data_IF_711436920848
#
_entry.id   IF_711436920848
#
_cell.length_a   1.000
_cell.length_b   1.000
_cell.length_c   1.000
_cell.angle_alpha   90.00
_cell.angle_beta   90.00
_cell.angle_gamma   90.00
#
_symmetry.space_group_name_H-M   'P 1'
#
loop_
_entity.id
_entity.type
_entity.pdbx_description
1 polymer ?
#
# COMPACT_ATOMS: atom_id res chain seq x y z
N UNK A 1 -0.14 -12.33 -5.08
CA UNK A 1 -0.49 -11.50 -3.96
C UNK A 1 -1.59 -11.17 -3.34
N UNK A 2 -2.17 -11.44 -1.82
CA UNK A 2 -3.02 -10.60 -1.14
C UNK A 2 -2.77 -10.23 -0.09
N UNK A 3 -3.69 -9.09 0.45
CA UNK A 3 -3.32 -8.33 1.37
C UNK A 3 -4.78 -7.73 2.35
N UNK A 4 -4.21 -8.50 3.79
CA UNK A 4 -5.43 -8.85 4.63
C UNK A 4 -5.08 -7.79 5.94
N UNK A 5 -6.04 -7.35 6.63
CA UNK A 5 -6.21 -6.54 8.07
C UNK A 5 -6.40 -8.41 8.44
N UNK A 6 -6.21 -8.17 9.87
CA UNK A 6 -6.16 -9.26 10.78
C UNK A 6 -6.44 -8.45 12.27
N UNK A 7 -7.50 -9.15 13.05
CA UNK A 7 -6.97 -8.66 14.63
C UNK A 7 -7.67 -10.37 15.64
N UNK A 8 -6.77 -10.00 16.87
CA UNK A 8 -7.26 -10.90 17.82
C UNK A 8 -8.26 -10.57 18.51
N UNK A 9 -9.42 -11.75 17.87
CA UNK A 9 -10.54 -11.35 18.47
C UNK A 9 -10.69 -11.89 20.12
N UNK A 10 -11.27 -11.23 21.08
CA UNK A 10 -11.38 -11.81 22.58
C UNK A 10 -12.04 -13.21 22.57
N UNK A 11 -12.91 -13.41 21.64
CA UNK A 11 -14.18 -14.39 21.39
C UNK A 11 -13.96 -15.58 20.63
N UNK A 12 -13.22 -15.11 19.58
CA UNK A 12 -12.85 -15.82 18.63
C UNK A 12 -11.17 -16.23 17.79
N UNK A 13 -10.31 -15.56 19.02
CA UNK A 13 -8.92 -16.01 18.71
C UNK A 13 -8.97 -14.65 17.41
N UNK A 14 -7.56 -15.39 16.62
CA UNK A 14 -7.07 -14.86 15.25
C UNK A 14 -8.04 -14.78 14.34
N UNK A 15 -8.39 -13.80 13.73
CA UNK A 15 -9.39 -13.96 12.91
C UNK A 15 -9.10 -12.44 11.74
N UNK A 16 -9.22 -13.12 10.17
CA UNK A 16 -9.02 -11.97 9.50
C UNK A 16 -10.52 -11.14 9.34
N UNK A 17 -10.27 -10.06 9.00
CA UNK A 17 -11.79 -9.32 9.15
C UNK A 17 -11.59 -8.80 7.55
N UNK A 18 -10.91 -8.27 6.82
CA UNK A 18 -10.97 -8.76 5.24
C UNK A 18 -9.61 -8.40 4.65
N UNK A 19 -9.95 -9.58 3.45
CA UNK A 19 -8.76 -9.43 2.51
C UNK A 19 -8.63 -8.95 1.21
N UNK A 20 -7.99 -8.10 0.52
CA UNK A 20 -7.84 -7.73 -0.89
C UNK A 20 -7.13 -8.57 -1.34
N UNK A 21 -7.85 -8.75 -3.17
CA UNK A 21 -6.81 -9.33 -4.44
C UNK A 21 -6.64 -9.00 -5.25
N UNK A 22 -6.66 -9.01 -6.58
CA UNK A 22 -6.74 -8.95 -7.64
C UNK A 22 -7.60 -9.72 -8.51
N UNK A 23 -8.08 -9.25 -9.21
CA UNK A 23 -9.06 -10.28 -9.91
C UNK A 23 -8.46 -10.57 -11.13
N UNK A 24 -8.65 -12.05 -11.17
CA UNK A 24 -8.07 -12.87 -12.57
C UNK A 24 -8.94 -13.36 -13.53
N UNK A 25 -8.92 -13.55 -14.51
CA UNK A 25 -9.88 -13.84 -15.64
C UNK A 25 -10.92 -15.13 -15.04
N UNK A 26 -11.03 -16.21 -14.04
CA UNK A 26 -11.54 -16.72 -13.80
C UNK A 26 -12.89 -16.24 -12.92
N UNK A 27 -12.43 -14.99 -11.90
CA UNK A 27 -13.63 -14.56 -11.74
C UNK A 27 -14.73 -13.98 -12.53
N UNK A 28 -14.58 -13.48 -13.85
CA UNK A 28 -15.57 -12.95 -14.35
C UNK A 28 -16.76 -14.25 -14.97
N UNK A 29 -16.24 -15.68 -14.74
CA UNK A 29 -16.85 -16.78 -14.76
C UNK A 29 -17.87 -16.92 -13.49
N UNK A 30 -17.66 -16.58 -12.14
CA UNK A 30 -17.80 -16.92 -11.11
C UNK A 30 -18.58 -15.63 -10.15
N UNK A 31 -18.98 -14.95 -10.58
CA UNK A 31 -20.13 -14.36 -9.60
C UNK A 31 -21.20 -14.82 -9.06
N UNK A 32 -21.37 -16.25 -9.72
CA UNK A 32 -22.73 -17.18 -8.60
C UNK A 32 -21.99 -18.05 -7.93
N UNK A 33 -20.68 -18.13 -7.38
CA UNK A 33 -20.24 -18.88 -6.77
C UNK A 33 -19.33 -18.66 -5.44
N UNK A 34 -19.70 -17.64 -4.57
CA UNK A 34 -19.06 -16.75 -3.10
C UNK A 34 -18.71 -17.96 -2.65
N UNK A 35 -18.57 -18.88 -1.92
CA UNK A 35 -18.79 -19.61 -1.39
C UNK A 35 -19.83 -19.42 -0.40
N UNK A 36 -20.71 -20.38 0.64
CA UNK A 36 -21.31 -20.14 1.48
C UNK A 36 -21.18 -19.85 2.62
N UNK A 37 -21.76 -18.60 3.03
CA UNK A 37 -21.46 -17.88 4.52
C UNK A 37 -21.24 -19.34 5.29
N UNK A 38 -20.26 -19.18 5.69
CA UNK A 38 -19.75 -20.01 7.13
C UNK A 38 -21.29 -18.99 8.17
N UNK A 39 -21.65 -20.29 9.07
CA UNK A 39 -22.80 -19.92 10.10
C UNK A 39 -22.67 -18.10 10.31
N UNK A 40 -24.26 -17.13 10.46
CA UNK A 40 -23.69 -16.29 10.67
C UNK A 40 -22.87 -15.83 12.38
N UNK A 41 -21.60 -15.57 11.59
CA UNK A 41 -20.75 -14.65 12.64
C UNK A 41 -21.15 -13.38 13.12
N UNK A 42 -21.77 -13.89 14.08
CA UNK A 42 -22.46 -12.24 14.79
C UNK A 42 -21.67 -11.55 15.24
N UNK A 43 -20.45 -11.25 15.65
CA UNK A 43 -19.19 -10.81 15.58
C UNK A 43 -19.16 -9.41 15.19
N UNK A 44 -19.01 -7.90 15.62
CA UNK A 44 -19.40 -7.18 14.52
C UNK A 44 -17.71 -6.76 14.18
N UNK A 45 -16.94 -7.21 15.30
CA UNK A 45 -15.42 -6.45 15.32
C UNK A 45 -14.59 -8.39 14.06
N UNK A 46 -14.78 -9.47 13.94
CA UNK A 46 -14.45 -10.42 13.02
C UNK A 46 -15.70 -10.22 11.43
N UNK A 47 -16.72 -9.55 11.25
CA UNK A 47 -17.56 -9.44 10.36
C UNK A 47 -18.00 -7.96 10.21
N UNK A 48 -16.82 -6.55 10.22
CA UNK A 48 -17.49 -5.15 10.12
C UNK A 48 -18.05 -5.05 8.82
N UNK A 49 -18.26 -5.86 7.74
CA UNK A 49 -19.33 -5.86 6.54
C UNK A 49 -20.78 -5.81 7.09
N UNK A 50 -21.30 -7.05 7.92
CA UNK A 50 -22.35 -7.75 8.17
C UNK A 50 -22.45 -8.58 6.85
N UNK A 51 -23.63 -9.16 6.93
CA UNK A 51 -24.27 -10.46 5.94
C UNK A 51 -24.35 -9.95 4.56
N UNK A 52 -24.73 -8.54 4.86
CA UNK A 52 -25.44 -8.47 3.38
C UNK A 52 -24.54 -6.55 2.26
N UNK A 53 -23.49 -6.50 3.08
CA UNK A 53 -22.55 -5.70 2.00
C UNK A 53 -21.74 -6.79 1.03
N UNK A 54 -21.29 -6.88 0.11
CA UNK A 54 -20.35 -7.89 -1.01
C UNK A 54 -18.71 -7.41 -0.43
N UNK A 55 -18.86 -6.30 -0.21
CA UNK A 55 -17.20 -5.58 -0.04
C UNK A 55 -17.17 -4.61 -1.19
N UNK A 56 -16.09 -4.70 -1.10
CA UNK A 56 -15.39 -3.42 -2.05
C UNK A 56 -15.19 -3.79 -3.99
N UNK A 57 -15.01 -3.21 -4.94
CA UNK A 57 -14.60 -3.20 -6.10
C UNK A 57 -13.50 -2.09 -6.60
N UNK A 58 -12.57 -1.75 -7.36
CA UNK A 58 -12.07 -1.14 -7.91
C UNK A 58 -11.40 -1.57 -9.53
N UNK A 59 -11.49 -0.76 -10.32
CA UNK A 59 -11.09 -0.84 -11.62
C UNK A 59 -10.14 -0.20 -12.12
N UNK A 60 -9.19 -0.43 -11.94
CA UNK A 60 -7.76 0.86 -12.60
C UNK A 60 -8.18 0.41 -14.48
N UNK A 61 -8.15 2.07 -14.55
CA UNK A 61 -8.81 2.09 -16.48
C UNK A 61 -7.18 2.04 -17.22
N UNK A 62 -6.01 2.43 -16.04
CA UNK A 62 -4.70 2.48 -17.26
C UNK A 62 -4.36 0.78 -17.38
N UNK A 63 -4.59 0.07 -16.46
CA UNK A 63 -3.39 -1.01 -16.42
C UNK A 63 -4.66 -2.24 -16.84
N UNK A 64 -6.39 -2.26 -16.98
CA UNK A 64 -7.38 -3.34 -17.16
C UNK A 64 -7.35 -3.94 -15.89
N UNK A 65 -6.34 -3.53 -14.73
CA UNK A 65 -6.46 -4.74 -13.36
C UNK A 65 -7.70 -4.33 -12.59
N UNK A 66 -8.16 -5.04 -12.25
CA UNK A 66 -9.24 -4.99 -10.97
C UNK A 66 -9.37 -5.58 -9.48
N UNK A 67 -9.53 -4.80 -8.44
CA UNK A 67 -9.01 -5.84 -7.24
C UNK A 67 -10.15 -5.56 -6.50
N UNK A 68 -10.63 -6.48 -5.30
CA UNK A 68 -11.53 -6.90 -4.54
C UNK A 68 -11.41 -6.72 -3.32
N UNK A 69 -11.87 -6.17 -1.86
CA UNK A 69 -11.65 -6.55 -0.95
C UNK A 69 -12.83 -7.12 -0.17
N UNK A 70 -12.93 -8.03 0.44
CA UNK A 70 -14.17 -8.86 1.04
C UNK A 70 -13.73 -9.74 2.05
N UNK A 71 -14.77 -10.44 2.97
CA UNK A 71 -14.59 -10.85 4.13
C UNK A 71 -14.89 -12.54 3.32
N UNK A 72 -15.11 -12.52 2.18
CA UNK A 72 -15.62 -13.83 1.63
C UNK A 72 -14.46 -14.73 1.04
N UNK A 73 -14.29 -15.71 0.98
CA UNK A 73 -13.13 -16.35 0.31
C UNK A 73 -14.13 -16.86 -1.06
N UNK A 74 -12.55 -17.39 -1.81
CA UNK A 74 -12.95 -17.43 -3.05
C UNK A 74 -13.12 -19.27 -3.15
N UNK A 75 -12.28 -19.76 -2.47
CA UNK A 75 -11.80 -21.11 -1.96
C UNK A 75 -11.31 -21.43 -0.58
N UNK A 76 -11.67 -22.79 -0.42
CA UNK A 76 -11.22 -23.61 0.87
C UNK A 76 -10.10 -23.18 0.82
N UNK A 77 -9.01 -23.34 0.09
CA UNK A 77 -7.26 -23.28 -0.10
C UNK A 77 -6.94 -21.58 0.47
N UNK A 78 -7.66 -20.84 -0.67
CA UNK A 78 -7.37 -19.47 0.23
C UNK A 78 -7.87 -19.01 1.58
N UNK A 79 -9.11 -19.50 2.11
CA UNK A 79 -9.32 -19.40 3.15
C UNK A 79 -8.49 -19.49 4.30
N UNK A 80 -8.00 -21.15 3.97
CA UNK A 80 -6.87 -22.07 4.69
C UNK A 80 -5.57 -21.33 4.98
N UNK A 81 -5.16 -20.78 4.07
CA UNK A 81 -3.86 -20.30 4.08
C UNK A 81 -4.24 -18.78 4.68
N UNK A 82 -5.11 -17.60 4.22
CA UNK A 82 -5.23 -16.32 5.26
C UNK A 82 -5.27 -16.60 6.76
N UNK A 83 -6.26 -17.79 6.76
CA UNK A 83 -6.52 -18.07 8.46
C UNK A 83 -5.51 -18.38 9.12
N UNK A 84 -4.68 -19.56 8.54
CA UNK A 84 -3.18 -19.65 8.86
C UNK A 84 -1.92 -18.30 9.13
N UNK A 85 -1.92 -17.54 8.16
CA UNK A 85 -1.15 -16.75 8.24
C UNK A 85 -1.80 -15.93 9.12
N UNK A 86 -2.83 -15.17 9.53
CA UNK A 86 -3.34 -14.87 10.97
C UNK A 86 -3.42 -15.00 11.51
N UNK A 87 -3.27 -16.82 12.41
CA UNK A 87 -2.75 -17.21 13.09
C UNK A 87 -1.42 -17.19 13.68
N UNK A 88 -0.56 -17.46 12.42
CA UNK A 88 0.72 -17.53 12.78
C UNK A 88 1.12 -16.10 13.58
N UNK A 89 0.41 -14.87 12.58
CA UNK A 89 0.62 -13.60 12.52
C UNK A 89 0.48 -13.15 14.26
N UNK A 90 -0.05 -12.90 14.65
CA UNK A 90 -0.80 -13.03 15.92
C UNK A 90 -0.49 -13.92 17.35
N UNK A 91 -0.37 -15.25 17.19
CA UNK A 91 -0.06 -15.90 18.04
C UNK A 91 0.78 -17.04 17.87
N UNK A 92 1.96 -17.11 16.79
CA UNK A 92 3.09 -17.57 17.09
C UNK A 92 4.58 -17.10 16.56
N UNK A 93 4.16 -15.82 15.91
CA UNK A 93 5.43 -15.18 15.46
C UNK A 93 5.23 -14.33 16.44
N UNK A 94 6.81 -13.81 16.84
CA UNK A 94 7.10 -12.64 17.90
C UNK A 94 7.52 -11.49 17.39
N UNK A 95 7.39 -10.23 17.19
CA UNK A 95 8.50 -9.66 17.12
C UNK A 95 9.21 -8.76 18.58
N UNK A 96 10.61 -8.78 18.34
CA UNK A 96 11.25 -8.18 19.41
C UNK A 96 10.85 -6.72 20.08
N UNK A 97 10.18 -5.92 19.24
CA UNK A 97 9.77 -4.52 19.72
C UNK A 97 8.46 -4.96 19.81
N UNK A 98 7.71 -6.19 20.70
CA UNK A 98 6.17 -6.03 20.30
C UNK A 98 5.12 -6.06 19.12
N UNK A 99 5.39 -4.35 18.77
CA UNK A 99 4.76 -4.32 17.55
C UNK A 99 6.28 -4.26 16.06
N UNK A 100 5.90 -4.32 15.18
CA UNK A 100 6.95 -4.40 13.74
C UNK A 100 6.60 -5.33 12.38
N UNK A 101 6.98 -5.07 11.67
CA UNK A 101 7.25 -6.24 10.51
C UNK A 101 7.89 -7.11 10.54
N UNK A 102 7.43 -8.27 10.23
CA UNK A 102 8.30 -9.93 10.40
C UNK A 102 8.01 -10.52 8.83
N UNK A 103 8.72 -11.11 8.86
CA UNK A 103 8.58 -12.19 7.45
C UNK A 103 8.73 -13.77 7.54
N UNK A 104 7.80 -14.51 7.57
CA UNK A 104 7.60 -15.84 7.73
C UNK A 104 7.13 -16.76 6.38
N UNK A 105 7.88 -17.83 6.47
CA UNK A 105 7.33 -18.68 5.49
C UNK A 105 6.71 -20.00 6.25
N UNK A 106 5.35 -20.32 5.47
CA UNK A 106 4.60 -21.89 6.12
C UNK A 106 5.09 -22.78 4.84
N UNK A 107 5.72 -23.70 5.24
CA UNK A 107 6.00 -24.78 3.87
C UNK A 107 4.72 -25.68 3.69
N UNK A 108 3.66 -26.11 4.95
CA UNK A 108 2.73 -26.86 5.48
C UNK A 108 1.51 -26.90 4.28
N UNK A 109 2.06 -25.42 3.36
CA UNK A 109 0.68 -24.21 3.03
C UNK A 109 1.03 -23.76 1.81
N UNK A 110 2.61 -23.95 1.68
CA UNK A 110 3.43 -22.99 0.00
C UNK A 110 3.00 -21.55 0.79
N UNK A 111 2.83 -20.68 1.50
CA UNK A 111 2.54 -19.06 1.60
C UNK A 111 3.96 -18.56 2.41
N UNK A 112 4.25 -17.42 1.70
CA UNK A 112 4.94 -16.63 2.18
C UNK A 112 4.26 -15.33 2.93
N UNK A 113 4.82 -15.08 3.97
CA UNK A 113 3.95 -13.66 4.40
C UNK A 113 4.67 -12.26 5.03
N UNK A 114 4.54 -10.97 4.88
CA UNK A 114 5.25 -9.67 5.55
C UNK A 114 4.11 -9.86 6.83
N UNK A 115 4.20 -9.46 7.82
CA UNK A 115 2.90 -9.33 8.71
C UNK A 115 3.82 -8.13 9.41
N UNK A 116 2.84 -7.14 9.59
CA UNK A 116 2.86 -6.24 10.25
C UNK A 116 2.14 -5.64 11.28
N UNK A 117 2.31 -6.02 12.66
CA UNK A 117 1.57 -6.47 14.06
C UNK A 117 1.81 -5.26 14.52
N UNK A 118 0.75 -4.39 15.32
CA UNK A 118 0.63 -3.42 15.49
C UNK A 118 -0.32 -3.39 16.89
N UNK A 119 -0.97 -2.80 17.66
CA UNK A 119 -2.13 -1.72 19.06
C UNK A 119 -2.45 -0.58 18.23
N UNK A 120 -4.11 -1.48 18.62
CA UNK A 120 -4.89 0.10 18.51
C UNK A 120 -5.48 0.15 20.12
N UNK A 121 -5.14 1.62 20.43
CA UNK A 121 -6.06 2.24 21.47
C UNK A 121 -7.86 1.65 21.57
N UNK A 122 -7.86 1.38 22.55
CA UNK A 122 -9.22 1.02 22.86
C UNK A 122 -9.85 1.13 24.38
N UNK A 123 -10.97 1.93 24.86
CA UNK A 123 -11.32 1.97 25.91
C UNK A 123 -11.94 1.13 26.68
N UNK A 124 -12.34 0.07 25.86
CA UNK A 124 -13.29 -0.66 26.07
C UNK A 124 -12.62 -2.27 26.29
N UNK A 125 -11.27 -2.61 25.65
CA UNK A 125 -10.73 -3.82 25.19
C UNK A 125 -9.94 -3.65 26.31
N UNK A 126 -9.49 -5.43 27.15
CA UNK A 126 -9.02 -5.53 27.90
C UNK A 126 -7.65 -5.25 28.13
N UNK A 127 -6.71 -4.07 29.10
CA UNK A 127 -5.35 -3.73 28.95
C UNK A 127 -5.38 -2.26 27.91
N UNK A 128 -6.29 -2.01 27.31
CA UNK A 128 -7.02 -0.52 26.80
C UNK A 128 -6.57 -0.46 25.14
N UNK A 129 -6.00 -1.96 24.78
CA UNK A 129 -5.63 -2.11 23.32
C UNK A 129 -5.95 -3.30 22.65
N UNK A 130 -6.26 -3.12 21.59
CA UNK A 130 -6.67 -4.32 20.55
C UNK A 130 -5.09 -4.73 19.58
N UNK A 131 -5.16 -5.91 19.54
CA UNK A 131 -3.86 -6.24 18.76
C UNK A 131 -4.37 -6.72 17.14
N UNK A 132 -3.85 -6.18 16.12
CA UNK A 132 -4.16 -6.33 14.94
C UNK A 132 -2.81 -6.23 14.19
N UNK A 133 -2.95 -7.01 12.93
CA UNK A 133 -2.00 -7.34 11.71
C UNK A 133 -1.97 -7.01 10.83
N UNK A 134 -1.45 -5.90 9.61
CA UNK A 134 -1.86 -6.04 8.72
C UNK A 134 -0.96 -7.13 7.73
N UNK A 135 -1.47 -7.99 6.97
CA UNK A 135 0.06 -9.41 6.34
C UNK A 135 -0.15 -9.11 4.95
N UNK A 136 0.81 -9.21 4.47
CA UNK A 136 0.26 -9.39 2.85
C UNK A 136 1.46 -10.69 2.21
N UNK A 137 0.47 -11.49 1.58
CA UNK A 137 0.81 -13.20 1.03
C UNK A 137 0.83 -13.44 0.15
N UNK A 138 2.05 -14.31 -0.50
CA UNK A 138 2.33 -14.47 -1.49
C UNK A 138 2.81 -15.85 -1.67
N UNK A 139 2.82 -16.56 -2.99
CA UNK A 139 3.05 -18.17 -3.14
C UNK A 139 4.65 -18.31 -2.68
N UNK A 140 5.16 -17.27 -3.82
CA UNK A 140 6.95 -16.62 -3.79
C UNK A 140 7.22 -16.16 -3.12
N UNK A 141 8.08 -15.71 -1.77
CA UNK A 141 9.49 -15.57 -1.19
C UNK A 141 9.57 -14.22 -1.81
N UNK A 142 10.17 -14.75 -3.07
CA UNK A 142 10.97 -13.58 -3.64
C UNK A 142 10.14 -12.15 -4.04
N UNK A 143 8.54 -12.57 -4.39
CA UNK A 143 8.49 -11.24 -4.17
C UNK A 143 8.27 -10.36 -3.46
N UNK A 144 8.36 -11.06 -2.06
CA UNK A 144 7.49 -10.20 -1.21
C UNK A 144 9.31 -9.57 0.00
N UNK A 145 10.80 -10.80 -0.42
CA UNK A 145 11.09 -9.95 -0.21
C UNK A 145 12.05 -8.75 -0.61
N UNK A 146 11.79 -8.68 -1.98
CA UNK A 146 12.40 -7.48 -3.18
C UNK A 146 11.30 -6.37 -3.19
N UNK A 147 10.41 -6.56 -2.85
CA UNK A 147 9.06 -5.16 -2.24
C UNK A 147 8.94 -4.81 -0.71
N UNK A 148 9.74 -5.64 -0.14
CA UNK A 148 9.92 -5.32 1.68
C UNK A 148 10.25 -3.73 1.71
N UNK A 149 11.13 -3.20 1.00
CA UNK A 149 11.30 -1.88 1.05
C UNK A 149 10.28 -0.81 0.53
N UNK A 150 9.59 -1.09 -0.16
CA UNK A 150 8.22 -0.67 -0.54
C UNK A 150 7.16 -0.83 0.61
N UNK A 151 6.84 -2.65 0.47
CA UNK A 151 5.40 -2.47 0.98
C UNK A 151 6.01 -2.20 2.37
N UNK A 152 6.55 -2.65 3.78
CA UNK A 152 6.60 -2.76 5.35
C UNK A 152 6.36 -0.67 4.84
N UNK A 153 7.10 0.24 4.49
CA UNK A 153 7.10 1.61 4.77
C UNK A 153 5.27 1.78 4.59
N UNK A 154 4.75 1.83 3.52
CA UNK A 154 3.22 1.73 3.06
C UNK A 154 2.48 1.14 4.09
N UNK A 155 2.76 -0.13 4.58
CA UNK A 155 1.73 -0.65 5.81
C UNK A 155 1.99 0.55 7.09
N UNK A 156 3.66 0.42 7.47
CA UNK A 156 3.49 1.38 8.46
C UNK A 156 2.89 2.69 8.58
N UNK A 157 2.78 3.52 7.38
CA UNK A 157 2.29 4.55 7.21
C UNK A 157 0.55 4.21 7.52
N UNK A 158 -0.40 3.24 6.67
CA UNK A 158 -1.45 2.50 6.97
C UNK A 158 -1.80 2.59 8.69
N UNK A 159 -0.86 1.90 9.40
CA UNK A 159 -1.34 1.04 10.89
C UNK A 159 -1.00 2.93 11.23
N UNK A 160 -0.42 3.64 11.09
CA UNK A 160 0.09 5.12 11.77
C UNK A 160 -1.27 5.72 12.13
N UNK A 161 -2.24 5.71 10.73
CA UNK A 161 -3.16 6.35 10.89
C UNK A 161 -4.54 5.75 11.22
N UNK A 162 -4.40 4.31 11.70
CA UNK A 162 -5.00 3.86 12.28
C UNK A 162 -4.72 3.97 13.49
N UNK A 163 -3.64 3.90 14.21
CA UNK A 163 -3.25 4.05 15.29
C UNK A 163 -3.58 5.75 16.13
N UNK A 164 -3.56 6.74 14.99
CA UNK A 164 -4.01 8.05 15.27
C UNK A 164 -5.58 7.90 15.79
N UNK A 165 -6.19 7.48 14.32
CA UNK A 165 -7.81 7.52 14.99
C UNK A 165 -8.25 6.92 15.64
N UNK A 166 -7.42 5.68 16.21
CA UNK A 166 -8.15 4.87 17.57
C UNK A 166 -7.56 5.72 18.28
N UNK A 167 -6.31 6.20 18.69
CA UNK A 167 -6.11 7.47 19.76
C UNK A 167 -6.92 8.60 20.37
N UNK A 168 -7.67 8.98 19.35
CA UNK A 168 -8.33 10.25 19.29
C UNK A 168 -10.14 9.51 19.71
N UNK A 169 -10.12 8.93 19.13
CA UNK A 169 -11.37 7.99 20.25
C UNK A 169 -11.48 7.52 21.73
N UNK A 170 -10.36 6.55 21.78
CA UNK A 170 -9.82 6.47 22.93
C UNK A 170 -9.67 7.71 23.99
N UNK A 171 -9.23 8.97 23.89
CA UNK A 171 -8.63 9.90 24.33
C UNK A 171 -10.16 10.30 24.83
N UNK A 172 -10.86 10.62 23.77
CA UNK A 172 -12.36 11.21 24.06
C UNK A 172 -13.54 10.41 24.92
N UNK A 173 -13.10 8.92 24.59
CA UNK A 173 -13.89 8.46 25.54
C UNK A 173 -13.32 8.57 27.19
N UNK A 174 -11.89 8.54 27.03
CA UNK A 174 -11.32 8.79 29.00
C UNK A 174 -11.93 10.27 28.89
N UNK A 175 -11.79 11.81 28.34
CA UNK A 175 -12.39 12.97 28.98
C UNK A 175 -13.70 12.63 29.71
N UNK A 176 -14.30 11.72 28.74
CA UNK A 176 -15.64 11.75 29.31
C UNK A 176 -16.29 10.63 30.68
N UNK A 177 -15.12 9.93 30.92
CA UNK A 177 -15.29 8.98 31.89
C UNK A 177 -14.29 9.33 32.74
N UNK A 178 -13.94 9.32 34.07
CA UNK A 178 -12.46 8.82 34.59
C UNK A 178 -12.21 7.43 34.97
N UNK A 179 -11.37 6.65 34.66
CA UNK A 179 -9.93 5.78 34.72
C UNK A 179 -10.82 4.86 35.44
N UNK A 180 -11.07 5.61 36.74
CA UNK A 180 -11.58 4.81 38.17
C UNK A 180 -13.04 4.81 37.52
N UNK A 181 -13.58 5.48 37.37
CA UNK A 181 -15.38 4.48 36.72
C UNK A 181 -15.62 3.84 35.93
N UNK A 182 -14.31 3.62 34.79
CA UNK A 182 -14.38 3.00 33.59
C UNK A 182 -13.84 1.38 34.01
N UNK A 183 -12.86 1.30 35.07
CA UNK A 183 -12.61 0.04 35.90
C UNK A 183 -13.73 -0.68 36.45
N UNK A 184 -14.50 0.61 37.45
CA UNK A 184 -15.84 -0.26 37.97
C UNK A 184 -17.26 0.27 37.28
N UNK A 185 -17.64 0.58 36.53
CA UNK A 185 -18.51 0.45 35.63
C UNK A 185 -18.43 -0.49 34.83
N UNK A 186 -16.90 -1.46 34.40
CA UNK A 186 -16.97 -2.67 33.81
C UNK A 186 -17.65 -4.04 34.31
N UNK A 187 -17.98 -4.18 35.69
CA UNK A 187 -18.74 -5.01 36.15
C UNK A 187 -20.05 -6.15 35.96
N UNK A 188 -20.76 -4.72 35.04
CA UNK A 188 -22.16 -5.12 34.38
C UNK A 188 -22.49 -5.10 32.83
N UNK A 189 -21.95 -3.94 32.55
CA UNK A 189 -22.19 -3.71 30.80
C UNK A 189 -20.84 -3.99 29.83
N UNK A 190 -20.78 -5.31 29.76
CA UNK A 190 -19.97 -5.42 28.01
C UNK A 190 -18.30 -4.99 28.09
N UNK A 191 -17.71 -5.49 29.32
CA UNK A 191 -16.08 -6.04 29.36
C UNK A 191 -15.99 -6.61 28.15
N UNK A 192 -15.03 -6.52 27.30
CA UNK A 192 -14.36 -7.21 25.96
C UNK A 192 -15.49 -7.43 24.96
N UNK A 193 -16.59 -6.43 24.75
CA UNK A 193 -17.38 -6.08 23.31
C UNK A 193 -16.89 -6.32 22.46
N UNK A 194 -16.85 -7.19 21.35
CA UNK A 194 -16.25 -7.09 20.04
C UNK A 194 -16.42 -5.85 19.20
N UNK A 195 -16.33 -4.80 19.54
CA UNK A 195 -15.94 -3.37 18.64
C UNK A 195 -15.30 -3.33 17.20
N UNK A 196 -16.28 -3.15 16.21
CA UNK A 196 -15.78 -3.24 15.07
C UNK A 196 -14.40 -2.37 15.06
N UNK A 197 -13.64 -2.21 13.84
CA UNK A 197 -12.91 -1.06 13.18
C UNK A 197 -13.18 0.24 13.33
N UNK A 198 -14.35 -0.06 12.74
CA UNK A 198 -15.40 1.12 12.42
C UNK A 198 -15.79 2.11 14.00
N UNK A 199 -15.71 1.54 14.51
CA UNK A 199 -16.20 1.84 16.53
C UNK A 199 -15.22 2.71 17.02
N UNK A 200 -13.67 1.76 16.69
CA UNK A 200 -12.30 1.72 17.08
C UNK A 200 -11.71 2.82 17.02
N UNK A 201 -11.51 3.04 15.61
CA UNK A 201 -11.58 4.11 14.37
C UNK A 201 -12.06 5.48 14.78
N UNK A 202 -13.59 4.96 15.05
CA UNK A 202 -14.66 6.50 15.14
C UNK A 202 -14.69 6.79 13.63
N UNK A 203 -14.97 6.10 12.59
CA UNK A 203 -14.71 6.51 11.35
C UNK A 203 -15.25 4.87 10.17
N UNK A 204 -16.90 5.62 9.74
CA UNK A 204 -17.50 4.71 8.92
C UNK A 204 -16.62 4.18 7.58
N UNK A 205 -15.84 4.56 7.29
CA UNK A 205 -15.58 4.83 5.94
C UNK A 205 -14.10 4.25 5.66
N UNK A 206 -13.72 3.87 6.85
CA UNK A 206 -12.44 2.80 7.36
C UNK A 206 -12.38 1.86 6.60
N UNK A 207 -13.29 0.95 6.24
CA UNK A 207 -13.52 -0.50 5.03
C UNK A 207 -12.88 0.32 4.10
N UNK A 208 -13.41 1.26 3.62
CA UNK A 208 -12.89 1.94 2.36
C UNK A 208 -11.80 2.08 2.14
N UNK A 209 -11.49 3.21 3.21
CA UNK A 209 -9.87 3.83 2.79
C UNK A 209 -9.02 2.51 3.22
N UNK A 210 -9.02 1.40 3.40
CA UNK A 210 -8.09 0.77 3.67
C UNK A 210 -8.01 -0.36 2.28
N UNK A 211 -9.59 -0.38 1.69
CA UNK A 211 -9.49 -1.14 0.25
C UNK A 211 -8.71 -0.43 -0.51
N UNK A 212 -8.91 1.27 -0.63
CA UNK A 212 -8.25 2.05 -1.75
C UNK A 212 -6.30 1.59 -1.29
N UNK A 213 -6.24 1.46 0.10
CA UNK A 213 -4.93 1.25 0.44
C UNK A 213 -3.95 0.35 -0.22
N UNK A 214 -4.96 -1.11 0.26
CA UNK A 214 -4.52 -1.84 -0.28
C UNK A 214 -4.79 -2.77 -1.44
N UNK A 215 -5.42 -2.10 -1.93
CA UNK A 215 -5.08 -2.12 -3.79
C UNK A 215 -3.95 -1.36 -4.14
N UNK A 216 -4.13 -0.42 -3.84
CA UNK A 216 -2.44 0.41 -4.33
C UNK A 216 -1.46 -0.90 -3.79
N UNK A 217 -1.46 -1.31 -2.93
CA UNK A 217 -0.13 -2.33 -2.29
C UNK A 217 -0.02 -3.31 -3.48
N UNK A 218 -1.34 -4.08 -3.80
CA UNK A 218 -1.19 -4.47 -4.31
C UNK A 218 -1.05 -4.65 -5.99
N UNK A 219 -1.48 -3.57 -6.28
CA UNK A 219 -1.14 -3.05 -8.01
C UNK A 219 0.51 -2.62 -7.69
N UNK A 220 1.33 -2.16 -6.20
CA UNK A 220 2.36 -1.75 -6.74
C UNK A 220 3.17 -2.98 -7.57
N UNK A 221 2.54 -4.21 -6.13
CA UNK A 221 3.21 -5.88 -6.23
C UNK A 221 3.61 -6.46 -7.91
N UNK A 222 2.03 -5.92 -8.51
CA UNK A 222 1.76 -6.41 -9.96
C UNK A 222 2.42 -5.50 -10.93
N UNK A 223 3.37 -3.98 -10.67
CA UNK A 223 3.84 -3.30 -12.00
C UNK A 223 5.41 -3.73 -11.55
N UNK A 224 5.39 -4.03 -10.53
CA UNK A 224 7.09 -4.20 -10.60
C UNK A 224 7.88 -5.53 -11.26
N UNK A 225 8.61 -5.57 -12.49
CA UNK A 225 8.67 -6.55 -13.12
C UNK A 225 9.05 -8.08 -12.48
N UNK A 226 8.35 -8.52 -12.27
CA UNK A 226 8.83 -10.43 -11.86
C UNK A 226 9.59 -10.85 -12.80
N UNK A 227 11.33 -10.47 -12.56
CA UNK A 227 12.16 -11.76 -12.73
C UNK A 227 11.87 -12.62 -12.39
N UNK A 228 11.50 -13.23 -12.94
CA UNK A 228 11.72 -14.96 -12.11
C UNK A 228 10.53 -15.75 -13.07
N UNK A 229 11.24 -16.59 -13.88
CA UNK A 229 11.05 -17.90 -14.27
C UNK A 229 12.34 -18.46 -15.38
N UNK A 230 12.62 -19.49 -15.07
CA UNK A 230 14.17 -20.30 -15.23
C UNK A 230 14.11 -20.26 -16.92
N UNK A 231 15.13 -19.77 -17.48
CA UNK A 231 15.91 -20.54 -19.13
C UNK A 231 15.13 -20.12 -20.30
N UNK A 232 15.16 -19.28 -20.77
CA UNK A 232 15.91 -19.05 -21.98
C UNK A 232 16.18 -18.25 -21.80
N UNK A 233 17.66 -18.29 -22.62
CA UNK A 233 18.64 -17.22 -22.95
C UNK A 233 18.06 -16.21 -23.83
N UNK A 234 16.77 -14.99 -23.52
CA UNK A 234 16.66 -13.88 -24.81
C UNK A 234 16.19 -12.86 -24.09
N UNK A 235 15.72 -12.75 -22.37
CA UNK A 235 15.30 -11.75 -21.78
C UNK A 235 15.80 -10.14 -21.60
N UNK A 236 17.26 -10.63 -21.45
CA UNK A 236 18.08 -9.33 -20.55
C UNK A 236 18.34 -7.98 -21.62
N UNK A 237 18.49 -8.50 -23.08
CA UNK A 237 18.63 -7.45 -23.95
C UNK A 237 17.05 -6.40 -24.24
N UNK A 238 16.16 -7.12 -24.02
CA UNK A 238 14.65 -6.75 -23.90
C UNK A 238 14.27 -5.42 -22.78
N UNK A 239 14.89 -6.03 -21.53
CA UNK A 239 14.84 -5.22 -20.65
C UNK A 239 15.79 -4.00 -20.38
N UNK A 240 16.92 -4.43 -20.92
CA UNK A 240 17.77 -3.15 -20.97
C UNK A 240 17.28 -2.53 -22.23
N UNK A 241 16.99 -2.86 -23.66
CA UNK A 241 16.34 -1.93 -24.44
C UNK A 241 15.16 -1.19 -23.81
N UNK A 242 13.94 -2.03 -23.26
CA UNK A 242 12.77 -0.80 -22.56
C UNK A 242 13.43 0.24 -22.18
N UNK A 243 14.80 -0.05 -20.82
CA UNK A 243 14.81 0.55 -19.90
C UNK A 243 15.83 1.95 -20.56
N UNK A 244 16.51 1.40 -21.49
CA UNK A 244 17.44 2.66 -22.48
C UNK A 244 16.62 3.41 -23.11
N UNK A 245 15.71 3.06 -24.03
CA UNK A 245 14.41 3.31 -24.84
C UNK A 245 13.63 4.28 -23.58
N UNK A 246 13.38 3.61 -22.48
CA UNK A 246 12.65 5.00 -21.40
C UNK A 246 13.91 6.05 -21.55
N UNK A 247 15.20 5.86 -20.88
CA UNK A 247 15.96 6.72 -20.55
C UNK A 247 16.42 7.71 -21.85
N UNK A 248 16.27 7.50 -23.23
CA UNK A 248 16.37 8.17 -24.24
C UNK A 248 15.16 8.87 -24.40
N UNK A 249 13.84 8.29 -24.41
CA UNK A 249 12.39 9.17 -23.71
C UNK A 249 12.95 10.45 -23.55
N UNK A 250 13.45 9.94 -22.09
CA UNK A 250 13.81 11.13 -21.03
C UNK A 250 14.45 12.17 -21.49
N UNK A 251 15.40 11.92 -22.03
CA UNK A 251 16.68 12.53 -22.86
C UNK A 251 15.84 13.62 -23.89
N UNK A 252 15.26 12.89 -24.51
CA UNK A 252 14.55 13.67 -25.60
C UNK A 252 13.32 14.88 -25.36
N UNK A 253 12.96 14.71 -24.25
CA UNK A 253 11.53 14.92 -23.87
C UNK A 253 12.36 16.59 -22.55
N UNK A 254 13.43 15.82 -22.22
CA UNK A 254 14.05 17.36 -21.23
C UNK A 254 14.71 18.03 -22.13
N UNK A 255 15.26 17.29 -23.16
CA UNK A 255 15.70 18.18 -24.62
C UNK A 255 17.41 18.77 -23.87
N UNK A 256 17.42 20.10 -23.98
CA UNK A 256 19.00 20.54 -23.33
C UNK A 256 19.09 20.92 -22.19
N UNK A 257 18.34 20.79 -21.13
CA UNK A 257 18.52 20.56 -19.80
C UNK A 257 18.80 19.53 -18.75
N UNK A 258 18.79 18.10 -19.81
CA UNK A 258 19.13 16.87 -19.71
C UNK A 258 20.35 17.17 -19.13
N UNK A 259 21.21 17.58 -19.66
CA UNK A 259 23.10 17.68 -18.62
C UNK A 259 22.97 18.25 -17.74
N UNK A 260 22.25 19.00 -17.73
CA UNK A 260 21.93 19.47 -16.24
C UNK A 260 21.53 18.75 -14.92
N UNK A 261 20.09 18.17 -15.37
CA UNK A 261 19.29 17.32 -14.40
C UNK A 261 20.35 15.76 -14.28
N UNK A 262 20.98 15.00 -15.32
CA UNK A 262 22.10 14.02 -15.28
C UNK A 262 23.40 14.49 -14.41
N UNK A 263 23.88 16.09 -13.92
CA UNK A 263 24.90 16.49 -13.75
C UNK A 263 24.37 16.32 -11.63
N UNK A 264 22.74 17.30 -11.83
CA UNK A 264 22.34 16.78 -10.75
C UNK A 264 22.29 15.25 -10.01
N UNK A 265 21.76 14.40 -10.44
CA UNK A 265 21.65 12.56 -10.08
C UNK A 265 23.44 12.10 -10.16
N UNK A 266 24.18 12.45 -10.93
CA UNK A 266 25.78 12.14 -10.60
C UNK A 266 26.19 13.16 -9.64
N UNK A 267 25.92 14.07 -9.41
CA UNK A 267 26.47 14.43 -8.07
C UNK A 267 25.33 13.97 -6.48
N UNK A 268 24.75 12.70 -6.68
CA UNK A 268 23.92 12.42 -5.40
C UNK A 268 22.86 13.33 -5.25
N UNK A 269 22.09 14.17 -6.22
CA UNK A 269 21.09 14.86 -5.80
C UNK A 269 20.03 14.23 -5.62
N UNK A 270 19.00 14.65 -4.53
CA UNK A 270 17.62 14.14 -4.45
C UNK A 270 16.84 14.50 -5.84
N UNK A 271 16.05 13.76 -6.19
CA UNK A 271 15.12 13.86 -7.07
C UNK A 271 14.22 13.18 -6.65
N UNK A 272 13.06 14.14 -6.98
CA UNK A 272 11.20 13.63 -6.97
C UNK A 272 10.82 13.14 -8.23
N UNK A 273 10.07 12.29 -8.62
CA UNK A 273 9.04 12.03 -9.37
C UNK A 273 7.73 12.01 -9.07
N UNK A 274 7.02 12.38 -9.75
CA UNK A 274 6.18 12.82 -9.72
C UNK A 274 5.48 12.68 -11.20
N UNK A 275 4.27 11.63 -10.90
CA UNK A 275 3.18 11.19 -11.36
C UNK A 275 2.08 10.46 -11.35
N UNK A 276 0.57 10.19 -11.59
CA UNK A 276 -0.66 9.97 -11.18
C UNK A 276 -0.37 8.16 -12.02
N UNK A 277 0.31 7.88 -12.64
CA UNK A 277 0.83 6.71 -13.12
C UNK A 277 1.98 5.77 -12.09
N UNK A 278 1.65 4.63 -11.34
CA UNK A 278 2.88 4.18 -10.93
C UNK A 278 3.54 3.28 -11.70
N UNK A 279 3.17 3.02 -12.87
CA UNK A 279 4.47 2.01 -13.77
C UNK A 279 5.50 2.96 -14.47
N UNK A 280 4.77 3.98 -15.08
CA UNK A 280 5.02 4.91 -15.16
C UNK A 280 6.46 5.63 -14.25
N UNK A 281 6.05 5.35 -13.18
CA UNK A 281 7.40 5.91 -12.07
C UNK A 281 8.30 4.87 -12.02
N UNK A 282 7.83 3.58 -11.85
CA UNK A 282 8.83 2.58 -12.01
C UNK A 282 9.75 2.31 -13.06
N UNK A 283 9.53 2.70 -14.73
CA UNK A 283 10.25 2.48 -15.30
C UNK A 283 11.27 3.85 -15.45
N UNK A 284 10.49 4.93 -15.49
CA UNK A 284 11.34 6.21 -15.07
C UNK A 284 12.84 6.03 -13.62
N UNK A 285 12.29 5.40 -12.54
CA UNK A 285 12.86 4.91 -11.54
C UNK A 285 14.35 4.13 -12.10
N UNK A 286 13.72 3.19 -12.96
CA UNK A 286 14.78 2.08 -13.24
C UNK A 286 15.61 2.64 -14.36
N UNK A 287 15.12 3.54 -15.42
CA UNK A 287 15.61 3.75 -16.39
C UNK A 287 16.76 5.01 -15.70
N UNK A 288 16.71 5.89 -15.06
CA UNK A 288 17.39 7.09 -14.06
C UNK A 288 18.46 5.88 -13.57
N UNK A 289 18.26 4.49 -13.07
CA UNK A 289 19.35 4.13 -11.97
C UNK A 289 20.94 3.74 -13.00
N UNK A 290 20.52 3.95 -14.46
CA UNK A 290 21.26 3.74 -15.29
C UNK A 290 22.51 4.87 -15.16
N UNK A 291 21.80 5.97 -14.91
CA UNK A 291 22.59 7.25 -15.14
C UNK A 291 23.77 6.88 -13.71
N UNK A 292 23.77 6.10 -12.57
CA UNK A 292 24.41 6.06 -11.23
C UNK A 292 25.21 5.19 -11.40
N UNK A 293 26.61 4.72 -11.08
CA UNK A 293 27.17 3.35 -10.63
C UNK A 293 26.55 2.88 -9.96
N UNK A 294 26.36 1.32 -9.99
CA UNK A 294 25.67 0.67 -9.38
C UNK A 294 26.16 0.64 -7.56
N UNK A 295 27.48 1.24 -7.10
CA UNK A 295 27.74 1.10 -5.83
C UNK A 295 27.06 2.31 -5.48
N UNK A 296 26.58 3.51 -5.75
CA UNK A 296 25.93 4.51 -5.71
C UNK A 296 24.24 5.03 -5.43
N UNK A 297 23.76 3.59 -5.85
CA UNK A 297 22.74 3.50 -6.24
C UNK A 297 21.83 2.91 -4.90
N UNK A 298 22.36 3.04 -3.93
CA UNK A 298 21.75 2.70 -2.36
C UNK A 298 21.50 3.99 -2.06
N UNK A 299 22.10 5.23 -2.20
CA UNK A 299 22.34 6.16 -1.54
C UNK A 299 21.28 7.34 -2.68
N UNK A 300 20.78 6.89 -3.58
CA UNK A 300 19.66 7.92 -4.81
C UNK A 300 18.45 7.54 -3.64
N UNK A 301 18.48 8.70 -3.49
CA UNK A 301 16.66 8.44 -2.81
C UNK A 301 16.06 9.22 -3.79
N UNK A 302 15.11 8.17 -4.65
CA UNK A 302 13.53 8.65 -5.53
C UNK A 302 13.06 8.54 -4.37
N UNK A 303 11.94 10.03 -4.08
CA UNK A 303 10.89 9.47 -3.72
C UNK A 303 9.82 9.34 -4.01
N UNK A 304 9.15 8.18 -4.30
CA UNK A 304 8.04 8.37 -4.68
C UNK A 304 6.45 8.63 -4.53
N UNK A 305 6.29 9.74 -3.79
CA UNK A 305 5.63 10.80 -3.30
C UNK A 305 5.10 11.07 -4.29
N UNK A 306 3.71 11.89 -4.05
CA UNK A 306 3.27 12.87 -4.75
C UNK A 306 3.49 14.34 -4.08
N UNK A 307 4.26 15.23 -4.35
CA UNK A 307 4.74 16.36 -3.34
C UNK A 307 3.51 17.56 -3.95
N UNK A 308 3.23 17.82 -2.65
CA UNK A 308 2.66 19.14 -2.43
C UNK A 308 4.02 19.71 -1.72
N UNK A 309 4.09 20.80 -2.55
CA UNK A 309 5.83 21.85 -2.25
C UNK A 309 7.13 21.37 -1.90
N UNK A 310 8.08 21.87 -2.93
CA UNK A 310 9.04 21.01 -3.10
C UNK A 310 10.18 22.18 -3.54
N UNK A 311 11.25 22.25 -2.27
CA UNK A 311 12.19 22.85 -2.31
C UNK A 311 13.49 22.61 -3.33
N UNK A 312 13.04 21.77 -3.51
CA UNK A 312 14.27 20.40 -4.50
C UNK A 312 13.93 20.06 -5.38
N UNK A 313 14.78 20.10 -6.55
CA UNK A 313 14.68 19.74 -8.54
C UNK A 313 13.54 18.35 -8.73
N UNK A 314 12.59 18.42 -9.11
CA UNK A 314 11.19 17.56 -9.29
C UNK A 314 11.52 17.15 -10.70
N UNK A 315 11.16 15.81 -11.16
CA UNK A 315 10.62 15.24 -12.29
C UNK A 315 9.23 15.28 -12.61
N UNK A 316 8.32 16.24 -12.86
CA UNK A 316 7.15 15.94 -13.32
C UNK A 316 6.78 15.02 -14.53
N UNK A 317 6.04 13.77 -14.81
CA UNK A 317 5.51 13.18 -15.64
C UNK A 317 3.92 12.86 -16.21
N UNK A 318 3.84 13.92 -16.45
CA UNK A 318 1.84 13.66 -16.78
C UNK A 318 1.52 12.77 -17.79
N UNK A 319 0.70 11.70 -17.48
CA UNK A 319 -0.18 11.05 -18.12
C UNK A 319 -0.44 11.39 -19.08
N UNK A 320 -1.29 12.67 -19.09
CA UNK A 320 -1.23 13.07 -20.46
C UNK A 320 -0.84 13.46 -21.38
N UNK A 321 -0.59 12.69 -22.44
CA UNK A 321 0.29 12.62 -23.40
C UNK A 321 1.81 12.63 -23.58
N UNK A 322 2.15 11.57 -22.38
CA UNK A 322 3.70 11.39 -22.76
C UNK A 322 4.76 12.54 -22.59
N UNK A 323 4.31 13.72 -22.10
CA UNK A 323 5.15 14.78 -21.51
C UNK A 323 5.74 14.84 -20.59
N UNK A 324 7.48 14.36 -20.69
CA UNK A 324 8.40 14.38 -19.19
C UNK A 324 8.78 16.31 -19.01
N UNK A 325 8.61 16.68 -18.16
CA UNK A 325 8.88 18.09 -17.46
C UNK A 325 9.78 17.92 -16.20
N UNK A 326 10.64 18.24 -16.84
CA UNK A 326 11.95 18.71 -15.77
C UNK A 326 12.05 19.80 -14.78
N UNK A 327 10.76 20.23 -13.96
CA UNK A 327 11.83 21.10 -12.68
C UNK A 327 13.10 21.79 -11.93
N UNK A 328 13.73 21.86 -12.69
CA UNK A 328 15.09 22.30 -11.72
C UNK A 328 14.76 23.78 -10.73
N UNK A 329 14.74 23.79 -9.56
CA UNK A 329 14.94 24.38 -8.45
C UNK A 329 16.15 24.72 -8.39
N UNK A 330 17.32 25.65 -8.94
CA UNK A 330 18.13 26.08 -8.62
C UNK A 330 17.79 27.72 -8.01
N UNK A 331 18.68 27.80 -6.39
CA UNK A 331 18.61 29.16 -5.91
C UNK A 331 18.49 30.32 -6.66
N UNK A 332 18.94 29.82 -7.87
CA UNK A 332 19.19 31.35 -8.99
C UNK A 332 18.00 31.14 -10.38
N UNK A 333 16.91 31.46 -9.93
CA UNK A 333 16.37 31.43 -11.23
C UNK A 333 15.08 30.44 -11.58
N UNK A 334 14.10 30.55 -11.09
CA UNK A 334 12.90 29.15 -11.85
C UNK A 334 13.03 29.22 -13.22
N UNK A 335 13.38 27.96 -13.86
CA UNK A 335 13.51 27.51 -15.11
C UNK A 335 12.14 26.74 -15.16
N UNK A 336 10.89 27.38 -16.44
CA UNK A 336 10.47 26.44 -17.18
C UNK A 336 10.68 25.94 -18.05
N UNK A 337 10.61 24.59 -18.60
CA UNK A 337 10.93 23.71 -19.83
C UNK A 337 9.57 23.82 -20.00
N UNK A 338 8.90 24.41 -21.46
CA UNK A 338 7.56 24.78 -21.77
C UNK A 338 7.13 23.62 -23.14
N UNK A 339 6.11 23.19 -22.43
CA UNK A 339 5.62 21.81 -23.12
C UNK A 339 5.95 22.20 -25.03
N UNK A 340 5.90 21.07 -25.52
CA UNK A 340 5.87 20.91 -26.71
C UNK A 340 4.28 19.86 -27.23
N UNK A 341 3.00 20.67 -27.48
CA UNK A 341 1.85 19.93 -28.14
C UNK A 341 1.07 20.68 -28.03
N UNK A 342 1.08 21.51 -29.06
CA UNK A 342 0.24 22.43 -29.79
C UNK A 342 -1.46 22.36 -29.72
N UNK A 343 -2.34 22.89 -29.39
CA UNK A 343 -3.58 23.23 -29.66
C UNK A 343 -4.83 22.07 -29.04
N UNK A 344 -5.59 22.39 -28.31
CA UNK A 344 -6.86 23.05 -28.33
C UNK A 344 -7.56 23.41 -26.92
N UNK A 345 -8.50 23.98 -26.52
CA UNK A 345 -8.94 24.64 -25.94
C UNK A 345 -9.00 24.52 -24.17
N UNK A 346 -8.52 25.74 -23.45
CA UNK A 346 -9.40 26.32 -22.53
C UNK A 346 -9.16 25.90 -21.21
N UNK A 347 -8.79 27.30 -20.31
CA UNK A 347 -8.90 27.60 -18.83
C UNK A 347 -8.56 26.72 -18.10
N UNK A 348 -7.51 26.89 -17.16
CA UNK A 348 -7.12 26.36 -15.82
C UNK A 348 -6.26 27.29 -15.22
N UNK A 349 -6.49 28.36 -15.04
CA UNK A 349 -4.85 28.95 -13.92
C UNK A 349 -4.77 27.97 -12.83
N UNK A 350 -3.41 27.62 -12.59
CA UNK A 350 -3.17 27.23 -11.53
C UNK A 350 -1.75 28.33 -11.39
N UNK A 351 -1.72 28.34 -9.81
CA UNK A 351 -1.45 29.15 -9.11
C UNK A 351 -0.22 29.54 -9.08
N UNK A 352 0.58 30.90 -9.09
CA UNK A 352 2.02 31.10 -8.58
C UNK A 352 1.87 31.42 -7.30
N UNK A 353 2.28 31.02 -6.24
CA UNK A 353 3.03 30.89 -5.40
C UNK A 353 4.36 31.54 -5.39
N UNK A 354 4.54 32.84 -5.34
CA UNK A 354 5.37 33.59 -5.09
C UNK A 354 5.90 33.65 -3.29
N UNK A 355 7.48 34.05 -2.94
CA UNK A 355 7.81 33.61 -1.66
C UNK A 355 6.63 34.45 -0.67
#
# INVERSE_FOLDING_TARGET
MEVAICHFCEHHGPSVIFHTRLVTETDSHTSSQLSTPPAPICCTACNPFGNDHPGYTSNEVTSNKSTISSNRYTSDTVKNQLQQACFRSLSSEVSPSKEGPIFFSDSGIDIHVISHTFFLKDSSARGFQRWFSVIALANESAILLKLWNTLVPEMKEIIKDLQQMAAEVYKREEEQCSHRMLRSNFHIANVGAARSLQDISGNPAILLKLHIQFSRLILLANCTPTQVKSKVVESTTNKIEDSVAALIRICEEIGPHFKAFARHILKGGSTSISSDDLCVKEICISALQYLVPVQASKNFIIAQHTLQTTSQPCLLISNKGHSVTCILNNCEGIMYCKSIGEHLVGGGRLAIIHP
#
